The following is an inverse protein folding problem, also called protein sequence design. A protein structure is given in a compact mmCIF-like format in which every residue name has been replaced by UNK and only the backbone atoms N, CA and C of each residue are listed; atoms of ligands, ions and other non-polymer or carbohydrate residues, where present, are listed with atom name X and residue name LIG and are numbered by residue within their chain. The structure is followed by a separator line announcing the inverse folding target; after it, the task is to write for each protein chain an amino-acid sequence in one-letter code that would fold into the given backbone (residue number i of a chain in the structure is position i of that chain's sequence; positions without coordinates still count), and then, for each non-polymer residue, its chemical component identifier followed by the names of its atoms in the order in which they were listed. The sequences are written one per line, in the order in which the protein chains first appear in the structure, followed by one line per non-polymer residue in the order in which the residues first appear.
data_IF_816838625401
#
_entry.id   IF_816838625401
#
_cell.length_a   1.000
_cell.length_b   1.000
_cell.length_c   1.000
_cell.angle_alpha   90.00
_cell.angle_beta   90.00
_cell.angle_gamma   90.00
#
_symmetry.space_group_name_H-M   'P 1'
#
loop_
_entity.id
_entity.type
_entity.pdbx_description
1 polymer ?
#
# COMPACT_ATOMS: atom_id res chain seq x y z
N UNK A 1 -1.51 13.77 18.61
CA UNK A 1 -1.92 14.06 17.54
C UNK A 1 -2.83 12.85 17.43
N UNK A 2 -3.95 13.35 16.25
CA UNK A 2 -4.76 12.19 15.86
C UNK A 2 -4.32 10.89 15.37
N UNK A 3 -4.96 9.87 15.74
CA UNK A 3 -4.20 8.56 15.17
C UNK A 3 -4.70 7.97 13.83
N UNK A 4 -6.18 8.76 13.04
CA UNK A 4 -6.65 9.12 11.70
C UNK A 4 -5.86 9.85 10.89
N UNK A 5 -5.17 11.18 11.24
CA UNK A 5 -4.64 11.82 10.03
C UNK A 5 -2.87 11.04 10.10
N UNK A 6 -2.27 10.13 11.30
CA UNK A 6 -1.06 9.99 11.00
C UNK A 6 -1.45 8.51 10.12
N UNK A 7 -2.61 8.00 10.18
CA UNK A 7 -2.46 6.40 9.61
C UNK A 7 -2.70 7.23 8.21
N UNK A 8 -3.36 8.25 7.83
CA UNK A 8 -3.61 8.87 6.47
C UNK A 8 -2.20 9.21 5.71
N UNK A 9 -1.25 10.33 6.92
CA UNK A 9 -0.01 10.15 6.35
C UNK A 9 1.12 9.00 6.12
N UNK A 10 0.83 7.95 6.87
CA UNK A 10 1.28 6.64 6.37
C UNK A 10 0.96 6.32 5.39
N UNK A 11 -0.32 6.23 4.76
CA UNK A 11 -0.74 5.81 3.72
C UNK A 11 -0.28 6.50 2.55
N UNK A 12 -0.30 7.79 2.57
CA UNK A 12 0.07 8.68 1.47
C UNK A 12 2.14 7.83 1.29
N UNK A 13 2.71 8.15 2.65
CA UNK A 13 4.26 7.30 2.30
C UNK A 13 4.16 6.24 1.46
N UNK A 14 2.91 5.03 1.73
CA UNK A 14 2.89 3.89 1.17
C UNK A 14 2.82 3.95 -0.34
N UNK A 15 2.19 4.52 -0.53
CA UNK A 15 1.58 5.18 -1.88
C UNK A 15 2.77 6.01 -3.06
N UNK A 16 3.86 6.29 -2.53
CA UNK A 16 4.60 7.56 -2.69
C UNK A 16 3.72 8.88 -3.07
N UNK A 17 3.34 9.14 -2.22
CA UNK A 17 2.38 10.72 -1.94
C UNK A 17 2.83 11.20 -0.79
N UNK A 18 2.70 12.71 -1.05
CA UNK A 18 2.88 13.55 -0.31
C UNK A 18 2.10 13.37 1.05
N UNK A 19 2.60 13.90 2.55
CA UNK A 19 1.44 13.54 3.65
C UNK A 19 0.65 14.75 3.57
N UNK A 20 -0.33 14.72 4.39
CA UNK A 20 -0.89 15.76 5.11
C UNK A 20 -0.12 17.33 5.75
N UNK A 21 -0.94 17.86 5.04
CA UNK A 21 0.03 19.83 5.45
C UNK A 21 -0.38 19.59 7.11
N UNK A 22 1.30 19.78 7.37
CA UNK A 22 1.40 19.90 8.99
C UNK A 22 1.62 18.81 9.38
N UNK A 23 2.09 17.85 9.12
CA UNK A 23 2.87 16.25 9.59
C UNK A 23 3.98 15.95 8.78
N UNK A 24 5.21 16.08 9.87
CA UNK A 24 6.08 16.07 9.19
C UNK A 24 6.50 14.22 9.61
N UNK A 25 7.69 13.66 8.77
CA UNK A 25 8.11 12.39 9.15
C UNK A 25 8.51 12.67 10.55
N UNK A 26 9.61 13.53 11.48
CA UNK A 26 9.20 13.33 12.47
C UNK A 26 8.34 12.86 13.39
N UNK A 27 6.91 13.95 13.38
CA UNK A 27 5.71 13.88 14.09
C UNK A 27 5.07 12.37 13.76
N UNK A 28 5.26 12.24 12.88
CA UNK A 28 4.69 10.57 12.51
C UNK A 28 5.19 9.79 12.80
N UNK A 29 6.93 9.86 12.99
CA UNK A 29 7.88 8.29 13.47
C UNK A 29 7.60 8.43 15.39
N UNK A 30 7.76 9.84 15.96
CA UNK A 30 7.41 9.90 17.17
C UNK A 30 5.64 9.06 17.52
N UNK A 31 5.09 9.57 16.29
CA UNK A 31 3.37 8.80 17.11
C UNK A 31 3.76 7.56 16.98
N UNK A 32 4.43 6.80 15.74
CA UNK A 32 4.50 5.72 15.68
C UNK A 32 5.41 4.87 17.27
N UNK A 33 6.33 5.81 17.79
CA UNK A 33 7.51 5.09 18.86
C UNK A 33 6.03 4.66 20.07
N UNK A 34 5.18 5.95 19.86
CA UNK A 34 4.16 5.74 21.45
C UNK A 34 2.94 5.17 21.22
N UNK A 35 2.38 4.86 20.05
CA UNK A 35 1.18 4.45 19.87
C UNK A 35 1.25 3.02 19.27
N UNK A 36 1.20 1.69 20.37
CA UNK A 36 0.93 0.62 19.24
C UNK A 36 -0.12 0.26 18.53
N UNK A 37 -1.19 0.55 18.64
CA UNK A 37 -2.15 0.33 17.35
C UNK A 37 -2.14 0.79 16.36
N UNK A 38 -0.92 1.71 16.16
CA UNK A 38 -0.80 2.41 14.79
C UNK A 38 0.50 1.74 14.42
N UNK A 39 1.50 1.35 15.33
CA UNK A 39 2.38 0.43 14.50
C UNK A 39 2.22 -1.19 13.93
N UNK A 40 1.13 -1.75 15.18
CA UNK A 40 0.24 -2.97 14.29
C UNK A 40 -0.37 -2.28 12.65
N UNK A 41 -0.95 -1.40 12.75
CA UNK A 41 -1.96 -1.12 11.69
C UNK A 41 -0.64 -0.80 10.48
N UNK A 42 0.39 0.10 10.69
CA UNK A 42 1.61 0.22 9.79
C UNK A 42 2.08 -1.34 9.52
N UNK A 43 1.95 -1.64 10.44
CA UNK A 43 3.04 -3.21 9.94
C UNK A 43 2.00 -4.17 8.81
N UNK A 44 0.75 -3.78 8.68
CA UNK A 44 -0.15 -3.98 7.64
C UNK A 44 -0.84 -3.72 6.74
N UNK A 45 -0.13 -2.47 7.09
CA UNK A 45 -0.38 -1.84 5.56
C UNK A 45 0.52 -1.74 4.94
N UNK A 46 1.69 -2.00 5.52
CA UNK A 46 2.79 -2.59 4.60
C UNK A 46 2.81 -3.85 4.45
N UNK A 47 2.41 -4.68 5.13
CA UNK A 47 2.54 -6.52 4.36
C UNK A 47 1.26 -6.47 2.80
N UNK A 48 0.40 -5.44 3.30
CA UNK A 48 -1.01 -5.60 2.23
C UNK A 48 0.10 -4.66 1.28
N UNK A 49 0.41 -3.66 1.08
CA UNK A 49 0.89 -2.90 -0.26
C UNK A 49 2.23 -3.89 -0.90
N UNK A 50 2.77 -4.58 0.07
CA UNK A 50 3.91 -5.58 -0.79
C UNK A 50 3.18 -6.57 -1.20
N UNK A 51 2.21 -7.05 -1.04
CA UNK A 51 0.98 -8.03 -1.34
C UNK A 51 0.43 -7.53 -2.95
N UNK A 52 -0.12 -6.46 -2.83
CA UNK A 52 -1.03 -5.87 -3.89
C UNK A 52 0.46 -5.53 -5.29
N UNK A 53 1.76 -5.19 -4.73
CA UNK A 53 2.60 -4.97 -5.56
C UNK A 53 2.64 -6.52 -6.40
N UNK A 54 3.55 -7.64 -5.67
CA UNK A 54 3.75 -8.55 -6.39
C UNK A 54 2.74 -9.24 -6.84
N UNK A 55 1.32 -8.91 -7.20
CA UNK A 55 0.10 -9.31 -7.63
C UNK A 55 -0.10 -8.38 -9.14
N UNK A 56 0.78 -7.33 -8.81
CA UNK A 56 0.58 -6.33 -10.33
C UNK A 56 1.96 -7.10 -11.30
N UNK A 57 2.90 -7.14 -10.63
CA UNK A 57 4.49 -8.26 -11.09
C UNK A 57 4.05 -9.22 -11.60
N UNK A 58 2.99 -9.86 -11.03
CA UNK A 58 2.22 -11.41 -11.89
C UNK A 58 1.24 -10.89 -13.25
N UNK A 59 0.84 -9.56 -13.24
CA UNK A 59 -0.39 -9.57 -14.39
C UNK A 59 0.63 -8.94 -15.46
N UNK A 60 1.80 -8.73 -14.56
CA UNK A 60 2.38 -7.77 -16.39
C UNK A 60 2.91 -8.61 -16.32
N UNK A 61 3.77 -10.16 -16.44
CA UNK A 61 3.72 -10.99 -16.97
C UNK A 61 3.81 -10.83 -18.56
N UNK A 62 4.52 -10.99 -19.51
CA UNK A 62 4.21 -11.00 -21.10
C UNK A 62 4.33 -12.14 -21.47
N UNK A 63 4.76 -13.38 -20.74
CA UNK A 63 4.35 -14.67 -20.90
C UNK A 63 2.90 -15.67 -20.19
N UNK A 64 2.35 -14.83 -20.01
CA UNK A 64 0.87 -15.05 -19.76
C UNK A 64 -0.07 -15.26 -21.25
N UNK A 65 -0.01 -16.47 -21.89
CA UNK A 65 -0.26 -16.41 -23.17
C UNK A 65 -2.01 -16.01 -23.21
N UNK A 66 -2.38 -15.43 -23.42
CA UNK A 66 -3.63 -15.79 -23.86
C UNK A 66 -4.64 -16.74 -23.95
N UNK A 67 -5.47 -17.34 -23.28
CA UNK A 67 -6.55 -18.52 -23.51
C UNK A 67 -6.62 -18.50 -24.83
N UNK A 68 -6.34 -19.60 -25.57
CA UNK A 68 -6.99 -19.79 -27.21
C UNK A 68 -8.38 -19.47 -27.46
N UNK A 69 -8.70 -18.40 -28.24
CA UNK A 69 -10.00 -18.00 -28.48
C UNK A 69 -10.79 -19.10 -28.81
N UNK A 70 -12.25 -19.66 -28.36
CA UNK A 70 -12.95 -20.51 -28.63
C UNK A 70 -13.39 -20.86 -30.09
N UNK A 71 -13.41 -22.32 -30.88
CA UNK A 71 -13.20 -22.36 -32.00
C UNK A 71 -14.71 -21.77 -32.86
N UNK A 72 -14.37 -20.65 -33.80
CA UNK A 72 -15.80 -20.56 -34.30
C UNK A 72 -16.54 -21.18 -35.21
N UNK A 73 -17.67 -21.33 -34.68
CA UNK A 73 -18.96 -22.02 -35.11
C UNK A 73 -19.38 -21.41 -36.89
N UNK A 74 -18.86 -22.38 -37.81
CA UNK A 74 -19.29 -21.74 -38.91
C UNK A 74 -21.45 -22.02 -39.07
#
# INVERSE_FOLDING_TARGET
MHCSRIRTAVSARLDGEEPPPGITAQQMGAHLDTCAACREWEARARALTAHIARLRDADTDPGAEAPDPPPQAF
#
